data_IF_306579458170
#
_entry.id   IF_306579458170
#
_cell.length_a   1.000
_cell.length_b   1.000
_cell.length_c   1.000
_cell.angle_alpha   90.00
_cell.angle_beta   90.00
_cell.angle_gamma   90.00
#
_symmetry.space_group_name_H-M   'P 1'
#
loop_
_entity.id
_entity.type
_entity.pdbx_description
1 polymer ?
#
# COMPACT_ATOMS: atom_id res chain seq x y z
N UNK A 1 -8.52 -42.44 23.03
CA UNK A 1 -8.04 -42.20 21.93
C UNK A 1 -8.28 -40.49 21.57
N UNK A 2 -9.05 -39.73 21.77
CA UNK A 2 -9.69 -38.86 21.70
C UNK A 2 -8.44 -37.52 22.85
N UNK A 3 -8.18 -38.11 24.36
CA UNK A 3 -7.05 -37.63 24.80
C UNK A 3 -5.92 -36.70 24.04
N UNK A 4 -5.56 -38.03 23.32
CA UNK A 4 -4.06 -38.12 22.43
C UNK A 4 -4.12 -37.08 21.16
N UNK A 5 -5.16 -37.29 20.31
CA UNK A 5 -5.51 -36.48 19.65
C UNK A 5 -5.61 -34.88 19.87
N UNK A 6 -6.43 -34.18 21.07
CA UNK A 6 -6.18 -33.19 21.46
C UNK A 6 -5.62 -32.91 21.99
N UNK A 7 -4.31 -33.38 22.62
CA UNK A 7 -2.48 -33.10 22.78
C UNK A 7 -2.06 -32.60 21.48
N UNK A 8 -1.88 -33.60 20.61
CA UNK A 8 -1.24 -33.11 19.20
C UNK A 8 -2.33 -31.91 18.43
N UNK A 9 -3.21 -32.06 18.83
CA UNK A 9 -4.05 -30.71 17.54
C UNK A 9 -3.01 -29.63 18.97
N UNK A 10 -3.02 -29.24 19.99
CA UNK A 10 -2.85 -28.36 21.00
C UNK A 10 -1.10 -27.77 20.76
N UNK A 11 -0.76 -29.31 20.31
CA UNK A 11 0.90 -28.54 19.99
C UNK A 11 1.01 -28.00 18.40
N UNK A 12 0.54 -28.52 17.82
CA UNK A 12 0.55 -27.84 16.29
C UNK A 12 0.05 -26.75 16.33
N UNK A 13 -0.61 -26.38 17.18
CA UNK A 13 -1.33 -24.60 17.22
C UNK A 13 -0.22 -24.07 17.75
N UNK A 14 0.48 -24.02 18.92
CA UNK A 14 1.54 -23.59 19.64
C UNK A 14 2.53 -23.50 18.51
N UNK A 15 3.21 -24.61 17.49
CA UNK A 15 4.27 -24.32 16.75
C UNK A 15 4.04 -23.07 15.51
N UNK A 16 2.52 -23.00 15.08
CA UNK A 16 2.14 -22.20 14.07
C UNK A 16 2.16 -20.52 14.58
N UNK A 17 2.19 -20.55 15.89
CA UNK A 17 2.42 -19.02 16.36
C UNK A 17 4.11 -18.37 16.67
N UNK A 18 5.32 -18.50 16.15
CA UNK A 18 6.26 -18.30 15.88
C UNK A 18 6.12 -17.25 15.38
N UNK A 19 6.23 -15.88 16.15
CA UNK A 19 6.35 -14.22 15.21
C UNK A 19 7.53 -14.64 14.21
N UNK A 20 7.65 -14.20 13.05
CA UNK A 20 9.08 -14.43 11.86
C UNK A 20 9.52 -13.03 12.59
N UNK A 21 10.23 -12.74 13.03
CA UNK A 21 11.38 -11.66 13.72
C UNK A 21 12.18 -11.60 12.70
N UNK A 22 11.55 -11.34 11.24
CA UNK A 22 12.11 -10.89 10.44
C UNK A 22 12.41 -9.54 9.62
N UNK A 23 12.25 -8.47 10.92
CA UNK A 23 12.35 -6.90 10.15
C UNK A 23 12.96 -6.52 11.63
N UNK A 24 14.52 -5.85 11.63
CA UNK A 24 14.97 -5.28 12.46
C UNK A 24 14.80 -4.46 12.88
N UNK A 25 14.27 -3.81 14.44
CA UNK A 25 13.89 -2.97 15.11
C UNK A 25 13.82 -1.76 14.48
N UNK A 26 12.79 -1.53 13.33
CA UNK A 26 12.49 -0.23 12.78
C UNK A 26 12.53 0.90 13.52
N UNK A 27 12.38 2.01 13.38
CA UNK A 27 11.75 3.63 14.39
C UNK A 27 10.18 3.49 14.56
N UNK A 28 10.30 4.16 15.03
CA UNK A 28 8.47 4.24 15.83
C UNK A 28 7.79 4.83 14.28
N UNK A 29 6.84 3.91 13.75
CA UNK A 29 5.92 4.82 13.14
C UNK A 29 4.62 5.36 13.59
N UNK A 30 4.54 6.44 13.06
CA UNK A 30 3.07 7.37 13.63
C UNK A 30 2.35 6.67 12.52
N UNK A 31 0.89 6.34 13.12
CA UNK A 31 -0.35 5.68 12.70
C UNK A 31 -0.79 7.42 12.34
N UNK A 32 -0.67 7.65 11.02
CA UNK A 32 -1.19 8.66 10.32
C UNK A 32 -2.38 8.56 9.50
N UNK A 33 -3.90 8.78 9.65
CA UNK A 33 -4.98 8.63 9.33
C UNK A 33 -5.11 9.40 7.78
N UNK A 34 -5.18 8.11 6.79
CA UNK A 34 -5.40 8.42 5.46
C UNK A 34 -6.99 7.95 5.05
N UNK A 35 -7.49 9.09 4.22
CA UNK A 35 -8.71 8.58 3.62
C UNK A 35 -9.30 7.96 3.34
N UNK A 36 -7.93 6.67 2.67
CA UNK A 36 -8.67 5.44 2.19
C UNK A 36 -8.36 4.11 3.33
N UNK A 37 -8.43 4.53 4.52
CA UNK A 37 -8.11 3.99 5.84
C UNK A 37 -9.46 3.35 6.05
N UNK A 38 -9.56 2.07 7.07
CA UNK A 38 -10.49 0.95 6.61
C UNK A 38 -11.51 0.63 5.99
N UNK A 39 -12.75 -0.56 6.12
CA UNK A 39 -13.39 -0.91 5.04
C UNK A 39 -13.78 0.03 4.36
N UNK A 40 -14.28 1.05 5.10
CA UNK A 40 -15.34 2.76 4.32
C UNK A 40 -14.65 3.77 3.62
N UNK A 41 -13.60 3.64 3.98
CA UNK A 41 -12.38 4.83 3.16
C UNK A 41 -12.25 5.06 1.87
N UNK A 42 -11.93 6.29 1.41
CA UNK A 42 -11.88 6.13 -0.32
C UNK A 42 -10.30 7.09 -0.11
N UNK A 43 -10.14 6.86 -1.60
CA UNK A 43 -8.85 7.83 -1.84
C UNK A 43 -9.56 9.43 -2.24
N UNK A 44 -8.65 10.15 -1.85
CA UNK A 44 -8.85 11.69 -1.92
C UNK A 44 -8.27 12.16 -3.90
N UNK A 45 -8.91 12.33 -4.23
CA UNK A 45 -8.53 12.31 -5.46
C UNK A 45 -7.38 13.58 -5.71
N UNK A 46 -7.73 14.56 -4.87
CA UNK A 46 -7.09 15.63 -4.83
C UNK A 46 -5.35 15.50 -4.44
N UNK A 47 -5.56 14.94 -3.25
CA UNK A 47 -4.52 14.15 -2.64
C UNK A 47 -3.19 13.34 -3.27
N UNK A 48 -4.03 12.64 -4.39
CA UNK A 48 -3.56 11.21 -5.34
C UNK A 48 -2.88 12.19 -6.26
N UNK A 49 -3.46 13.54 -6.45
CA UNK A 49 -2.75 14.28 -7.45
C UNK A 49 -1.60 15.38 -6.83
N UNK A 50 -1.98 15.34 -5.85
CA UNK A 50 -0.53 15.99 -5.58
C UNK A 50 0.49 14.98 -5.31
N UNK A 51 0.09 13.82 -4.84
CA UNK A 51 0.96 12.62 -4.82
C UNK A 51 1.70 12.49 -5.99
N UNK A 52 1.51 12.63 -7.11
CA UNK A 52 1.70 12.44 -8.49
C UNK A 52 2.60 13.15 -8.96
N UNK A 53 1.97 14.87 -8.81
CA UNK A 53 3.17 15.65 -8.61
C UNK A 53 4.48 15.44 -7.85
N UNK A 54 4.64 15.02 -6.61
CA UNK A 54 5.57 14.38 -5.93
C UNK A 54 6.31 13.72 -6.58
N UNK A 55 5.63 12.50 -6.99
CA UNK A 55 6.36 11.67 -7.52
C UNK A 55 6.99 11.57 -8.93
N UNK A 56 6.37 13.02 -9.97
CA UNK A 56 6.85 12.97 -11.20
C UNK A 56 8.17 14.31 -11.08
N UNK A 57 7.88 15.20 -10.10
CA UNK A 57 9.05 16.37 -9.91
C UNK A 57 9.92 16.08 -8.99
N UNK A 58 9.54 14.77 -7.98
CA UNK A 58 11.35 14.35 -7.11
C UNK A 58 11.09 12.70 -7.05
N UNK A 59 10.91 11.73 -7.55
CA UNK A 59 10.81 10.75 -7.02
C UNK A 59 11.32 10.06 -8.64
N UNK A 60 10.24 9.95 -9.44
CA UNK A 60 10.85 9.78 -11.00
C UNK A 60 12.17 9.97 -11.65
N UNK A 61 12.76 10.94 -11.04
CA UNK A 61 14.22 10.87 -11.17
C UNK A 61 15.35 9.63 -11.00
N UNK A 62 14.82 9.09 -10.00
CA UNK A 62 15.48 7.29 -9.46
C UNK A 62 14.78 6.53 -9.73
N UNK A 63 13.03 6.44 -9.29
CA UNK A 63 12.28 5.32 -8.96
C UNK A 63 11.44 5.60 -10.42
N UNK A 64 11.15 3.89 -10.66
CA UNK A 64 10.23 3.75 -11.55
C UNK A 64 8.59 3.00 -11.15
N UNK A 65 8.00 3.05 -11.70
CA UNK A 65 6.77 2.83 -11.67
C UNK A 65 6.10 1.37 -12.96
N UNK A 66 7.12 0.44 -12.99
CA UNK A 66 7.04 -0.30 -13.89
C UNK A 66 5.53 -1.06 -13.91
N UNK A 67 5.17 -1.38 -13.13
CA UNK A 67 3.74 -2.00 -12.64
C UNK A 67 2.65 -1.07 -13.05
N UNK A 68 2.53 -0.13 -12.83
CA UNK A 68 1.29 1.08 -13.26
C UNK A 68 0.68 1.46 -14.57
N UNK A 69 -0.05 0.89 -15.14
CA UNK A 69 -0.58 1.67 -16.04
C UNK A 69 -0.86 3.33 -16.61
N UNK A 70 -0.65 3.95 -17.55
CA UNK A 70 -0.32 5.43 -17.67
C UNK A 70 -1.89 5.56 -17.29
N UNK A 71 -2.70 5.15 -18.12
CA UNK A 71 -4.23 5.04 -18.24
C UNK A 71 -4.94 5.13 -17.08
N UNK A 72 -4.78 4.49 -16.23
CA UNK A 72 -5.50 4.25 -14.71
C UNK A 72 -5.45 5.85 -13.87
N UNK A 73 -4.62 6.60 -14.49
CA UNK A 73 -4.55 7.73 -13.62
C UNK A 73 -5.70 8.90 -14.03
N UNK A 74 -6.73 8.21 -14.80
CA UNK A 74 -7.91 8.45 -15.39
C UNK A 74 -8.95 7.87 -14.54
N UNK A 75 -8.56 6.99 -14.13
CA UNK A 75 -9.68 5.94 -13.00
C UNK A 75 -10.67 6.37 -11.80
N UNK A 76 -11.57 6.13 -11.84
CA UNK A 76 -12.41 6.96 -11.07
C UNK A 76 -11.93 7.33 -9.47
N UNK A 77 -11.88 5.99 -9.24
CA UNK A 77 -11.28 5.48 -7.78
C UNK A 77 -9.82 5.91 -7.95
N UNK A 78 -9.18 6.66 -8.69
CA UNK A 78 -7.74 7.26 -8.73
C UNK A 78 -7.54 8.31 -9.06
N UNK A 79 -6.15 8.98 -9.44
CA UNK A 79 -6.21 10.51 -9.84
C UNK A 79 -7.33 11.02 -10.15
N UNK A 80 -8.09 10.49 -11.09
CA UNK A 80 -9.83 11.34 -12.24
C UNK A 80 -8.91 12.28 -12.51
N UNK A 81 -7.67 11.85 -13.45
CA UNK A 81 -7.49 12.97 -14.33
C UNK A 81 -8.07 12.51 -16.01
N UNK A 82 -8.81 13.58 -16.38
CA UNK A 82 -9.18 13.86 -17.70
C UNK A 82 -8.28 12.93 -18.52
N UNK A 83 -8.74 11.94 -19.29
CA UNK A 83 -8.01 11.29 -20.72
C UNK A 83 -6.89 11.85 -21.63
N UNK A 84 -7.43 13.14 -21.78
CA UNK A 84 -6.83 14.36 -22.36
C UNK A 84 -5.62 15.03 -21.77
N UNK A 85 -5.98 14.74 -20.46
CA UNK A 85 -4.85 15.74 -19.63
C UNK A 85 -4.29 14.52 -19.49
N UNK A 86 -4.26 13.57 -18.94
CA UNK A 86 -3.37 12.09 -18.91
C UNK A 86 -2.00 12.04 -20.39
N UNK A 87 -2.63 12.40 -22.06
CA UNK A 87 -1.72 13.21 -22.87
C UNK A 87 -0.73 14.12 -23.09
N UNK A 88 -1.34 14.74 -22.23
CA UNK A 88 -0.75 16.34 -21.83
C UNK A 88 0.49 16.27 -21.12
N UNK A 89 -0.24 15.16 -20.15
CA UNK A 89 1.25 14.91 -18.51
C UNK A 89 1.92 13.87 -19.25
N UNK A 90 2.13 13.29 -20.36
CA UNK A 90 3.19 12.41 -20.93
C UNK A 90 4.02 13.01 -21.65
N UNK A 91 3.44 14.20 -22.40
CA UNK A 91 4.06 14.92 -23.72
C UNK A 91 4.71 15.90 -22.71
N UNK A 92 4.26 16.40 -21.76
CA UNK A 92 4.82 17.68 -20.64
C UNK A 92 6.16 17.09 -20.09
N UNK A 93 6.09 16.00 -19.41
CA UNK A 93 6.98 15.39 -18.36
C UNK A 93 7.92 14.22 -19.58
N UNK A 94 8.05 14.48 -21.25
CA UNK A 94 8.37 13.21 -21.86
C UNK A 94 8.55 12.22 -21.46
N UNK A 95 7.72 11.15 -20.87
CA UNK A 95 7.65 10.02 -20.85
C UNK A 95 8.24 9.23 -22.10
N UNK A 96 8.91 8.19 -21.66
CA UNK A 96 9.25 7.52 -23.30
C UNK A 96 9.53 6.04 -22.33
N UNK A 97 9.17 5.52 -23.36
CA UNK A 97 9.19 3.70 -22.92
C UNK A 97 10.26 3.11 -23.98
N UNK A 98 10.72 1.54 -23.73
CA UNK A 98 11.38 1.10 -24.49
C UNK A 98 10.48 0.33 -25.59
N UNK A 99 10.62 0.21 -26.92
CA UNK A 99 9.89 -0.19 -27.74
C UNK A 99 10.31 -1.49 -28.25
N UNK A 100 10.61 -2.74 -27.90
CA UNK A 100 10.83 -3.91 -28.36
C UNK A 100 11.30 -3.94 -29.63
N UNK A 101 10.27 -3.64 -30.69
CA UNK A 101 10.02 -3.63 -32.35
C UNK A 101 11.26 -2.84 -32.76
N UNK A 102 11.12 -1.29 -32.36
CA UNK A 102 11.44 -0.73 -32.63
C UNK A 102 13.24 -0.32 -32.03
N UNK A 103 13.24 -1.16 -31.25
CA UNK A 103 14.80 -1.02 -30.16
C UNK A 103 15.07 -0.08 -30.35
N UNK A 104 14.06 0.75 -29.39
CA UNK A 104 14.93 2.22 -29.03
C UNK A 104 13.13 2.74 -28.12
N UNK A 105 13.94 3.61 -27.95
CA UNK A 105 12.43 4.18 -26.98
C UNK A 105 11.90 5.13 -28.00
N UNK A 106 10.34 5.28 -27.28
CA UNK A 106 9.23 6.51 -28.27
C UNK A 106 8.37 6.98 -27.11
N UNK A 107 8.22 7.67 -27.15
CA UNK A 107 7.10 8.54 -26.47
C UNK A 107 6.08 7.35 -25.87
N UNK A 108 5.78 7.72 -24.59
CA UNK A 108 4.68 6.36 -23.90
C UNK A 108 3.37 6.95 -24.67
N UNK A 109 2.22 6.16 -24.46
CA UNK A 109 0.72 6.16 -24.75
C UNK A 109 0.32 5.87 -23.17
N UNK A 110 -0.82 6.07 -23.31
CA UNK A 110 -1.96 5.91 -22.20
C UNK A 110 -2.29 4.74 -21.89
N UNK A 111 -1.61 3.55 -22.67
CA UNK A 111 -1.72 2.27 -22.45
C UNK A 111 -0.14 1.60 -22.06
N UNK A 112 0.62 2.40 -22.23
CA UNK A 112 2.08 1.71 -21.58
C UNK A 112 2.42 2.00 -20.33
N UNK A 113 2.97 1.19 -19.19
CA UNK A 113 3.17 1.61 -18.11
C UNK A 113 4.43 2.81 -18.05
N UNK A 114 4.09 3.26 -16.97
CA UNK A 114 5.03 3.88 -16.29
C UNK A 114 6.34 3.19 -16.35
N UNK A 115 7.59 3.96 -17.04
CA UNK A 115 9.29 3.85 -17.07
C UNK A 115 9.53 2.85 -16.09
N UNK A 116 10.44 1.92 -16.20
CA UNK A 116 11.27 1.29 -15.04
C UNK A 116 12.34 2.73 -15.21
N UNK A 117 13.32 2.41 -14.17
CA UNK A 117 13.77 3.47 -13.66
C UNK A 117 15.05 2.82 -12.80
N UNK A 118 16.05 2.08 -13.34
CA UNK A 118 17.26 1.41 -12.77
C UNK A 118 18.73 2.18 -12.37
N UNK A 119 18.40 3.34 -13.13
CA UNK A 119 19.85 4.72 -13.09
C UNK A 119 20.56 4.32 -11.55
N UNK A 120 20.16 4.61 -10.73
CA UNK A 120 20.32 4.85 -9.15
C UNK A 120 20.88 3.73 -8.58
N UNK A 121 20.40 2.48 -8.74
CA UNK A 121 19.61 1.13 -8.26
C UNK A 121 18.89 1.29 -7.56
N UNK A 122 17.54 2.07 -7.43
CA UNK A 122 16.66 2.22 -6.58
C UNK A 122 15.57 1.53 -6.70
N UNK A 123 15.23 1.19 -5.48
CA UNK A 123 13.61 -0.19 -6.17
C UNK A 123 12.80 0.74 -6.64
N UNK A 124 11.71 0.07 -7.82
CA UNK A 124 10.51 0.30 -8.34
C UNK A 124 9.56 0.59 -6.82
N UNK A 125 8.94 1.57 -7.40
CA UNK A 125 7.79 2.04 -6.10
C UNK A 125 6.23 1.58 -6.08
N UNK A 126 6.07 0.98 -7.84
CA UNK A 126 5.12 0.36 -8.20
C UNK A 126 4.50 -0.28 -6.55
N UNK A 127 4.78 -1.06 -6.13
CA UNK A 127 4.13 -2.06 -4.42
C UNK A 127 4.84 -1.96 -3.40
N UNK A 128 5.23 -0.16 -3.68
CA UNK A 128 6.22 -0.34 -2.05
C UNK A 128 5.30 0.18 -1.30
N UNK A 129 4.44 0.67 -1.16
CA UNK A 129 3.38 0.59 0.03
C UNK A 129 2.93 -0.70 0.27
N UNK A 130 2.27 -1.46 -0.25
CA UNK A 130 2.44 -3.09 0.31
C UNK A 130 3.45 -3.89 0.52
N UNK A 131 4.02 -3.60 0.22
CA UNK A 131 6.07 -4.43 0.40
C UNK A 131 6.17 -3.73 1.83
N UNK A 132 5.68 -2.98 2.45
CA UNK A 132 6.16 -2.61 3.45
C UNK A 132 4.92 -2.30 4.75
N UNK A 133 5.70 -2.76 6.27
CA UNK A 133 4.49 -2.95 7.17
C UNK A 133 5.21 -1.59 7.72
N UNK A 134 4.60 -0.56 8.24
CA UNK A 134 4.37 -0.19 9.16
C UNK A 134 4.24 -0.19 10.59
N UNK A 135 3.12 -0.42 10.77
CA UNK A 135 2.98 -0.85 12.46
C UNK A 135 2.37 -2.66 12.15
N UNK A 136 1.89 -3.15 13.38
CA UNK A 136 1.53 -4.86 14.13
C UNK A 136 0.29 -4.27 14.46
N UNK A 137 -0.72 -5.63 14.11
CA UNK A 137 -1.69 -5.36 15.10
C UNK A 137 -1.70 -5.98 15.93
N UNK A 138 -2.66 -5.49 17.38
CA UNK A 138 -2.79 -6.88 18.39
C UNK A 138 -2.48 -8.10 18.03
N UNK A 139 -1.52 -8.60 19.10
CA UNK A 139 -1.78 -10.13 18.85
C UNK A 139 -1.19 -10.72 17.09
N UNK A 140 -0.72 -9.89 16.27
CA UNK A 140 -0.43 -10.55 15.23
C UNK A 140 -1.37 -10.37 14.19
N UNK A 141 -2.98 -10.48 14.58
CA UNK A 141 -4.22 -10.81 14.01
C UNK A 141 -4.45 -9.48 12.56
N UNK A 142 -4.95 -9.72 11.80
CA UNK A 142 -5.40 -9.00 10.72
C UNK A 142 -6.12 -8.28 11.43
N UNK A 143 -7.14 -7.70 12.03
CA UNK A 143 -8.11 -6.92 12.77
C UNK A 143 -7.45 -5.55 12.58
N UNK A 144 -5.92 -4.78 12.94
CA UNK A 144 -5.45 -3.67 12.89
C UNK A 144 -5.70 -3.05 11.50
N UNK A 145 -5.11 -3.82 10.16
CA UNK A 145 -4.95 -3.83 9.26
C UNK A 145 -6.54 -3.70 8.52
N UNK A 146 -7.54 -4.30 9.03
CA UNK A 146 -8.72 -4.24 8.65
C UNK A 146 -9.60 -2.90 8.57
N UNK A 147 -8.87 -1.99 9.99
CA UNK A 147 -9.39 -0.73 10.54
C UNK A 147 -8.26 0.54 10.21
N UNK A 148 -6.73 0.03 10.28
CA UNK A 148 -6.10 1.46 10.13
C UNK A 148 -4.74 0.83 9.19
N UNK A 149 -5.23 0.04 8.08
CA UNK A 149 -4.39 -0.43 6.65
C UNK A 149 -3.51 -0.68 7.72
N UNK A 150 -2.14 -1.58 6.45
CA UNK A 150 -0.96 -2.40 6.95
C UNK A 150 -0.19 -1.08 7.43
N UNK A 151 -0.36 -0.07 7.29
CA UNK A 151 0.92 0.82 7.70
C UNK A 151 1.79 1.46 6.73
N UNK A 152 2.00 0.59 5.58
CA UNK A 152 2.63 0.77 4.52
C UNK A 152 3.04 2.28 3.85
N UNK A 153 1.97 2.56 3.69
CA UNK A 153 2.30 4.14 3.70
C UNK A 153 2.71 5.57 4.31
N UNK A 154 2.18 4.65 5.60
CA UNK A 154 2.40 5.31 7.02
C UNK A 154 4.15 5.32 7.08
N UNK A 155 4.72 4.04 6.93
CA UNK A 155 5.86 4.22 6.47
C UNK A 155 7.00 4.46 6.15
N UNK A 156 6.16 4.31 4.46
CA UNK A 156 6.92 5.78 3.35
C UNK A 156 6.65 7.27 4.01
N UNK A 157 5.79 7.67 4.65
CA UNK A 157 5.38 9.41 5.13
C UNK A 157 6.68 9.33 6.28
N UNK A 158 6.76 8.68 7.28
CA UNK A 158 7.73 8.53 8.15
C UNK A 158 9.29 8.20 7.42
N UNK A 159 9.60 7.57 6.53
CA UNK A 159 10.75 7.47 6.28
C UNK A 159 11.19 8.57 5.59
N UNK A 160 10.62 9.27 4.37
CA UNK A 160 10.33 10.58 3.66
C UNK A 160 10.70 11.83 4.88
N UNK A 161 9.84 11.53 5.89
CA UNK A 161 10.08 13.11 6.99
C UNK A 161 11.10 12.65 7.86
N UNK A 162 11.51 11.43 8.36
CA UNK A 162 12.43 10.66 9.75
C UNK A 162 13.98 11.07 8.90
N UNK A 163 14.38 11.34 8.32
CA UNK A 163 16.02 12.02 7.92
C UNK A 163 16.52 13.17 9.27
N UNK A 164 17.72 12.51 10.08
CA UNK A 164 17.76 13.31 11.46
C UNK A 164 19.20 13.94 11.34
N UNK A 165 20.15 13.87 10.31
CA UNK A 165 21.48 14.99 8.97
C UNK A 165 22.33 13.89 10.29
N UNK A 166 21.98 12.49 10.67
CA UNK A 166 23.60 11.84 11.19
C UNK A 166 23.84 10.81 9.49
N UNK A 167 24.55 11.48 9.05
CA UNK A 167 25.24 11.16 7.60
C UNK A 167 26.98 10.58 8.31
N UNK A 168 26.97 9.19 7.37
CA UNK A 168 28.02 8.61 7.74
C UNK A 168 28.92 8.36 6.25
N UNK A 169 29.74 7.73 6.11
CA UNK A 169 30.59 7.27 4.84
C UNK A 169 31.10 6.11 5.38
N UNK A 170 30.48 4.69 4.73
CA UNK A 170 30.71 3.62 5.17
C UNK A 170 31.17 2.78 4.14
N UNK A 171 32.58 2.54 3.85
CA UNK A 171 33.13 1.27 2.93
C UNK A 171 32.81 1.96 1.17
N UNK A 172 32.97 3.74 1.19
CA UNK A 172 33.30 4.65 -0.08
C UNK A 172 31.41 4.53 -0.74
N UNK A 173 30.45 4.55 0.35
CA UNK A 173 29.33 4.64 -0.12
C UNK A 173 29.05 5.83 1.44
N UNK A 174 28.50 6.81 0.77
CA UNK A 174 27.92 7.97 1.82
C UNK A 174 26.17 7.28 1.95
N UNK A 175 25.96 7.65 3.13
CA UNK A 175 24.59 6.73 4.04
C UNK A 175 24.30 7.99 4.68
N UNK A 176 22.74 8.42 4.78
CA UNK A 176 22.16 9.48 5.02
C UNK A 176 21.36 8.71 6.75
N UNK A 177 21.25 9.19 7.79
CA UNK A 177 20.72 9.49 9.07
C UNK A 177 19.43 9.09 8.85
N UNK A 178 18.41 8.02 8.95
CA UNK A 178 17.56 8.21 9.18
C UNK A 178 17.04 7.40 10.36
N UNK A 179 15.64 7.82 10.95
CA UNK A 179 14.91 7.11 12.69
C UNK A 179 14.30 6.41 12.15
N UNK A 180 13.80 6.17 10.81
CA UNK A 180 12.57 5.09 10.61
C UNK A 180 13.42 3.79 9.86
N UNK A 181 14.33 3.79 9.25
CA UNK A 181 14.85 3.36 8.61
C UNK A 181 15.58 1.76 9.45
N UNK A 182 15.53 0.44 8.98
CA UNK A 182 16.36 -0.46 9.77
C UNK A 182 17.63 -0.35 9.97
N UNK A 183 18.17 -0.26 10.67
CA UNK A 183 19.93 0.05 11.06
C UNK A 183 20.15 1.80 11.07
N UNK A 184 19.05 2.55 11.22
CA UNK A 184 19.33 4.03 11.26
C UNK A 184 20.15 4.59 10.03
N UNK A 185 20.86 4.05 9.18
CA UNK A 185 20.88 4.82 7.84
C UNK A 185 20.47 4.02 6.66
N UNK A 186 20.19 5.08 5.56
CA UNK A 186 20.17 4.76 4.38
C UNK A 186 20.53 5.87 3.14
N UNK A 187 20.93 4.66 2.41
CA UNK A 187 21.42 4.98 0.88
C UNK A 187 20.98 6.22 -0.03
N UNK A 188 19.51 6.37 -0.02
CA UNK A 188 19.14 7.45 -0.53
C UNK A 188 19.12 8.59 0.14
N UNK A 189 19.38 9.69 -0.56
CA UNK A 189 19.42 11.44 -0.04
C UNK A 189 18.07 11.77 0.18
N UNK A 190 18.39 12.84 1.51
CA UNK A 190 16.69 13.18 1.57
C UNK A 190 16.01 14.00 0.23
N UNK A 191 15.26 13.77 -0.14
CA UNK A 191 14.61 14.24 -1.33
C UNK A 191 13.56 14.60 -1.40
N UNK A 192 12.91 15.56 -0.19
CA UNK A 192 12.01 16.22 0.13
C UNK A 192 12.58 17.67 1.39
N UNK A 193 12.24 18.91 0.58
CA UNK A 193 12.89 20.14 1.52
C UNK A 193 11.06 20.87 1.29
N UNK A 194 11.25 22.07 2.10
CA UNK A 194 10.40 22.61 2.61
C UNK A 194 10.02 23.42 1.00
N UNK A 195 8.69 23.69 0.81
CA UNK A 195 8.65 24.43 -0.61
C UNK A 195 9.21 23.64 -1.62
N UNK A 196 9.46 21.88 -1.56
CA UNK A 196 9.92 21.72 -2.99
C UNK A 196 8.97 21.54 -4.09
N UNK A 197 8.19 21.80 -3.75
CA UNK A 197 7.22 21.29 -4.85
C UNK A 197 5.49 23.15 -4.75
N UNK A 198 4.89 23.10 -6.08
CA UNK A 198 4.29 24.16 -6.16
C UNK A 198 3.06 23.42 -6.30
N UNK A 199 2.22 23.31 -5.28
CA UNK A 199 0.96 23.45 -5.62
C UNK A 199 -0.29 24.36 -5.99
N UNK A 200 -0.67 23.63 -6.35
CA UNK A 200 -2.11 24.49 -7.33
C UNK A 200 -3.06 24.52 -6.63
N UNK A 201 -3.32 24.04 -5.57
CA UNK A 201 -4.64 24.29 -4.73
C UNK A 201 -4.10 24.69 -3.65
N UNK A 202 -3.26 25.35 -3.48
CA UNK A 202 -2.88 26.69 -2.34
C UNK A 202 -2.15 25.40 -1.03
N UNK A 203 -2.09 24.27 -1.17
CA UNK A 203 -1.71 23.49 0.37
C UNK A 203 -0.32 24.01 0.13
N UNK A 204 -0.22 23.98 1.70
CA UNK A 204 1.28 24.20 2.18
C UNK A 204 2.17 22.92 1.56
N UNK A 205 3.70 23.13 0.67
CA UNK A 205 3.83 22.28 0.52
C UNK A 205 5.26 21.72 1.71
N UNK A 206 4.74 21.52 2.66
CA UNK A 206 6.03 21.44 3.74
C UNK A 206 6.54 19.65 3.75
N UNK A 207 7.72 19.66 4.29
CA UNK A 207 8.10 17.98 4.21
C UNK A 207 7.21 16.67 4.30
N UNK A 208 6.10 16.95 5.54
CA UNK A 208 4.99 16.32 5.70
C UNK A 208 4.26 16.13 4.91
N UNK A 209 3.54 17.05 4.24
CA UNK A 209 2.81 17.21 3.57
C UNK A 209 3.31 16.33 2.33
N UNK A 210 4.42 16.92 1.73
CA UNK A 210 4.43 16.25 0.29
C UNK A 210 5.03 14.29 0.46
N UNK A 211 5.40 14.35 1.86
CA UNK A 211 5.66 12.91 2.12
C UNK A 211 4.11 11.94 1.93
N UNK A 212 3.23 12.65 2.86
CA UNK A 212 1.66 11.77 2.83
C UNK A 212 1.34 12.30 1.80
N UNK A 213 1.43 12.74 0.95
CA UNK A 213 0.59 13.12 -0.27
C UNK A 213 1.45 11.92 -1.38
N UNK A 214 2.63 11.72 -1.51
CA UNK A 214 3.28 10.80 -2.45
C UNK A 214 3.11 9.55 -1.77
N UNK A 215 3.08 9.38 -0.26
CA UNK A 215 2.77 8.24 0.44
C UNK A 215 1.32 7.56 -0.17
N UNK A 216 0.59 8.33 0.05
CA UNK A 216 -0.99 7.89 -0.38
C UNK A 216 -1.60 7.34 -2.38
N UNK A 217 0.00 8.36 -2.63
CA UNK A 217 -0.15 7.89 -4.18
C UNK A 217 0.20 6.57 -4.77
N UNK A 218 1.35 6.50 -3.60
CA UNK A 218 2.15 5.04 -4.12
C UNK A 218 1.20 4.01 -2.90
N UNK A 219 0.21 4.10 -2.30
CA UNK A 219 -0.71 3.16 -2.12
C UNK A 219 -1.90 3.26 -2.99
N UNK A 220 -1.98 3.60 -4.04
CA UNK A 220 -2.94 3.73 -5.22
C UNK A 220 -2.41 2.94 -5.87
N UNK A 221 -1.20 3.37 -6.38
CA UNK A 221 -0.27 2.68 -7.15
C UNK A 221 -0.19 1.07 -7.09
N UNK A 222 0.23 1.13 -5.58
CA UNK A 222 0.13 -0.41 -5.29
C UNK A 222 -1.11 -1.20 -5.31
N UNK A 223 -1.98 -0.67 -5.47
CA UNK A 223 -3.20 -1.39 -5.35
C UNK A 223 -4.92 -0.65 -5.79
N UNK A 224 -4.80 -0.12 -7.39
CA UNK A 224 -5.70 1.08 -7.86
C UNK A 224 -6.98 0.04 -8.10
N UNK A 225 -7.27 -1.08 -7.94
CA UNK A 225 -8.69 -1.53 -7.31
C UNK A 225 -9.03 -2.08 -6.37
N UNK A 226 -8.25 -1.54 -5.11
CA UNK A 226 -9.13 -1.36 -3.50
C UNK A 226 -10.00 -0.75 -3.31
N UNK A 227 -10.72 -0.05 -4.03
CA UNK A 227 -12.36 0.70 -4.05
C UNK A 227 -13.00 -0.35 -4.72
N UNK A 228 -12.62 -1.03 -5.31
CA UNK A 228 -13.60 -1.86 -6.26
C UNK A 228 -13.20 -3.36 -5.12
N UNK A 229 -12.20 -3.84 -4.84
CA UNK A 229 -12.10 -4.31 -3.92
C UNK A 229 -13.40 -4.58 -2.27
N UNK A 230 -13.45 -2.99 -2.01
CA UNK A 230 -13.79 -3.18 -0.52
C UNK A 230 -15.44 -2.84 -1.14
N UNK A 231 -15.62 -2.35 -2.10
CA UNK A 231 -17.37 -2.55 -2.49
C UNK A 231 -17.61 -4.06 -2.40
N UNK A 232 -16.94 -4.71 -3.54
CA UNK A 232 -17.37 -5.98 -3.63
C UNK A 232 -17.03 -7.05 -1.91
N UNK A 233 -15.91 -6.52 -1.90
CA UNK A 233 -15.83 -7.27 -0.24
C UNK A 233 -16.99 -7.43 0.59
N UNK A 234 -18.09 -6.07 1.24
CA UNK A 234 -18.87 -5.44 1.92
C UNK A 234 -20.25 -6.34 1.21
N UNK A 235 -20.09 -6.00 0.03
CA UNK A 235 -21.31 -6.86 -0.24
C UNK A 235 -20.90 -8.56 -0.45
N UNK A 236 -20.05 -9.14 -1.30
CA UNK A 236 -19.66 -10.70 0.01
C UNK A 236 -20.28 -10.88 1.04
N UNK A 237 -19.87 -9.92 2.14
CA UNK A 237 -20.26 -10.50 3.72
C UNK A 237 -21.88 -10.71 3.68
N UNK A 238 -22.48 -9.29 3.28
CA UNK A 238 -23.65 -9.64 3.54
C UNK A 238 -24.14 -10.94 3.14
N UNK A 239 -24.26 -11.25 2.04
CA UNK A 239 -24.46 -12.37 0.88
C UNK A 239 -24.21 -13.15 1.62
N UNK A 240 -23.03 -13.57 2.30
CA UNK A 240 -22.51 -15.07 3.26
C UNK A 240 -22.89 -14.81 4.51
N UNK A 241 -23.29 -13.49 4.87
CA UNK A 241 -24.38 -13.86 6.49
C UNK A 241 -25.96 -14.35 5.75
N UNK A 242 -26.00 -13.83 5.03
CA UNK A 242 -27.69 -14.23 4.57
C UNK A 242 -27.79 -15.49 4.39
N UNK A 243 -26.55 -16.04 3.71
CA UNK A 243 -26.18 -17.67 2.99
C UNK A 243 -26.11 -18.29 4.67
N UNK A 244 -25.68 -17.93 5.13
CA UNK A 244 -24.87 -18.66 6.63
C UNK A 244 -26.46 -19.04 7.38
N UNK A 245 -27.27 -17.47 7.55
CA UNK A 245 -28.54 -17.33 8.37
C UNK A 245 -29.31 -18.66 7.46
N UNK A 246 -29.65 -18.94 6.34
CA UNK A 246 -31.01 -19.37 5.99
C UNK A 246 -29.84 -20.70 5.96
N UNK A 247 -28.47 -21.40 5.53
CA UNK A 247 -28.15 -22.64 6.11
C UNK A 247 -28.78 -23.10 7.45
N UNK A 248 -28.30 -22.16 8.50
CA UNK A 248 -28.34 -22.60 9.40
C UNK A 248 -30.13 -22.89 10.06
N UNK A 249 -30.98 -22.01 9.79
CA UNK A 249 -32.61 -22.35 9.83
C UNK A 249 -32.99 -23.52 9.25
N UNK A 250 -32.34 -24.01 7.93
CA UNK A 250 -32.74 -25.02 7.53
C UNK A 250 -31.91 -26.41 8.10
N UNK A 251 -30.75 -26.04 8.29
CA UNK A 251 -30.41 -27.60 9.16
C UNK A 251 -31.02 -27.58 10.49
N UNK A 252 -31.31 -26.54 11.10
CA UNK A 252 -32.37 -26.95 12.86
C UNK A 252 -33.81 -27.31 12.43
N UNK A 253 -34.20 -26.90 11.31
CA UNK A 253 -35.27 -27.10 10.66
C UNK A 253 -35.16 -28.93 10.57
N UNK A 254 -34.29 -29.30 9.56
CA UNK A 254 -34.02 -30.64 8.85
C UNK A 254 -33.99 -31.67 10.76
N UNK A 255 -33.15 -31.06 11.58
CA UNK A 255 -32.94 -32.07 12.48
C UNK A 255 -33.70 -31.99 13.88
N UNK A 256 -34.59 -30.95 13.82
CA UNK A 256 -35.79 -30.58 14.72
C UNK A 256 -36.59 -32.23 15.08
N UNK A 257 -36.58 -32.41 14.38
CA UNK A 257 -37.61 -34.80 14.57
C UNK A 257 -36.69 -35.30 15.33
N UNK A 258 -35.27 -35.45 14.70
CA UNK A 258 -34.34 -36.41 14.97
C UNK A 258 -34.45 -36.18 16.52
N UNK A 259 -34.16 -34.46 16.61
CA UNK A 259 -33.68 -34.20 18.00
C UNK A 259 -35.14 -34.98 19.17
N UNK A 260 -36.07 -34.79 18.69
CA UNK A 260 -37.72 -34.51 19.58
C UNK A 260 -37.34 -36.34 19.96
N UNK A 261 -37.24 -37.06 18.89
CA UNK A 261 -37.02 -38.37 18.89
C UNK A 261 -36.11 -39.00 20.04
N UNK A 262 -34.91 -38.46 20.02
CA UNK A 262 -33.89 -38.90 20.87
C UNK A 262 -33.78 -38.78 21.82
N UNK A 263 -34.99 -37.40 22.60
CA UNK A 263 -35.51 -36.91 24.00
C UNK A 263 -36.09 -37.92 24.97
N UNK A 264 -37.30 -38.70 23.53
CA UNK A 264 -38.20 -39.24 24.12
C UNK A 264 -37.69 -40.93 24.59
N UNK A 265 -36.55 -41.18 23.86
CA UNK A 265 -36.22 -42.57 24.38
C UNK A 265 -35.03 -42.36 25.24
#
# INVERSE_FOLDING_TARGET
MFRKLALTALTAVALAGSPALAAGEGGHVENIRFSFDGPFGTFDQNQLQRGLQVYTEVCAACHGLRYVPIRTLSDEDGPGIPPDQVRAYIEQNFIEVWDEDLRDYRAATPEDNFPENTAAGAPDLSMMAKARLGFHGPWGTGLNSLVNGIGGPEYIAALLSGYNGHDEEMAGTFLYGNDVFPGGLISMAPPLWEDGVEYNDGTAATIEQQAEDVAAFLMWAAEPQMMARKRMGFTAVILLILLSTLLYLTNKRLWAPVKRAAKES
#
